data_IF_042000197087
#
_entry.id   IF_042000197087
#
_cell.length_a   1.000
_cell.length_b   1.000
_cell.length_c   1.000
_cell.angle_alpha   90.00
_cell.angle_beta   90.00
_cell.angle_gamma   90.00
#
_symmetry.space_group_name_H-M   'P 1'
#
loop_
_entity.id
_entity.type
_entity.pdbx_description
1 polymer ?
#
# COMPACT_ATOMS: atom_id res chain seq x y z
N UNK A 1 -9.08 -2.36 -18.26
CA UNK A 1 -7.55 -2.68 -17.11
C UNK A 1 -6.56 -1.98 -17.62
N UNK A 2 -6.15 -0.44 -17.09
CA UNK A 2 -5.21 0.13 -17.31
C UNK A 2 -3.79 -0.27 -16.75
N UNK A 3 -3.41 -1.42 -17.65
CA UNK A 3 -2.23 -2.28 -17.23
C UNK A 3 -1.27 -1.21 -17.00
N UNK A 4 -0.77 -0.45 -17.43
CA UNK A 4 0.00 0.55 -16.83
C UNK A 4 -0.12 1.25 -15.07
N UNK A 5 -1.51 1.36 -14.63
CA UNK A 5 -1.39 1.46 -13.52
C UNK A 5 -1.30 0.40 -12.37
N UNK A 6 -1.76 -1.18 -12.93
CA UNK A 6 -1.83 -1.83 -12.24
C UNK A 6 0.05 -2.26 -12.03
N UNK A 7 0.82 -1.59 -13.10
CA UNK A 7 2.20 -2.10 -13.11
C UNK A 7 3.10 -1.13 -12.06
N UNK A 8 2.33 -0.26 -11.86
CA UNK A 8 2.74 0.91 -11.36
C UNK A 8 2.68 0.21 -9.53
N UNK A 9 1.34 -0.10 -9.54
CA UNK A 9 1.26 -0.28 -8.27
C UNK A 9 0.97 -1.62 -7.93
N UNK A 10 1.87 -2.47 -8.49
CA UNK A 10 1.97 -3.64 -8.38
C UNK A 10 2.03 -4.32 -7.12
N UNK A 11 2.84 -3.58 -6.64
CA UNK A 11 3.14 -4.17 -4.95
C UNK A 11 2.09 -4.21 -3.98
N UNK A 12 1.06 -3.05 -4.06
CA UNK A 12 -0.22 -2.71 -3.87
C UNK A 12 -1.07 -3.65 -3.71
N UNK A 13 -1.24 -3.93 -5.32
CA UNK A 13 -2.09 -4.81 -5.82
C UNK A 13 -1.87 -6.10 -5.00
N UNK A 14 -0.34 -6.78 -4.74
CA UNK A 14 -0.07 -7.46 -4.78
C UNK A 14 -0.35 -8.08 -2.84
N UNK A 15 -0.45 -6.91 -2.54
CA UNK A 15 -0.75 -6.98 -0.77
C UNK A 15 -2.31 -6.87 -0.37
N UNK A 16 -3.19 -6.36 -1.38
CA UNK A 16 -4.29 -6.72 -1.55
C UNK A 16 -4.60 -7.72 -1.74
N UNK A 17 -4.28 -8.39 -2.57
CA UNK A 17 -4.79 -9.85 -3.33
C UNK A 17 -4.41 -10.21 -2.13
N UNK A 18 -3.08 -10.62 -1.08
CA UNK A 18 -2.55 -11.30 -0.17
C UNK A 18 -3.98 -11.37 0.87
N UNK A 19 -4.21 -10.27 1.33
CA UNK A 19 -5.24 -10.00 2.03
C UNK A 19 -6.52 -10.46 1.59
N UNK A 20 -7.15 -10.64 0.40
CA UNK A 20 -8.59 -11.05 0.30
C UNK A 20 -8.10 -12.42 0.41
N UNK A 21 -6.84 -12.77 0.02
CA UNK A 21 -7.22 -14.32 0.09
C UNK A 21 -7.21 -14.73 1.57
N UNK A 22 -7.21 -14.13 2.61
CA UNK A 22 -6.43 -14.84 3.98
C UNK A 22 -7.74 -14.04 4.67
N UNK A 23 -8.01 -12.95 5.01
CA UNK A 23 -9.24 -12.49 5.45
C UNK A 23 -10.46 -11.72 4.44
N UNK A 24 -10.63 -11.91 3.30
CA UNK A 24 -11.63 -11.24 2.55
C UNK A 24 -11.58 -10.38 2.53
N UNK A 25 -12.48 -9.58 1.47
CA UNK A 25 -12.97 -7.97 1.12
C UNK A 25 -13.48 -7.45 2.16
N UNK A 26 -14.37 -6.06 2.20
CA UNK A 26 -14.81 -5.39 2.55
C UNK A 26 -13.95 -4.75 4.07
N UNK A 27 -15.19 -4.46 4.64
CA UNK A 27 -14.38 -3.81 5.98
C UNK A 27 -12.94 -4.63 6.84
N UNK A 28 -12.96 -5.60 6.64
CA UNK A 28 -12.47 -6.44 7.88
C UNK A 28 -10.67 -6.21 6.67
N UNK A 29 -10.75 -6.57 5.00
CA UNK A 29 -9.80 -6.35 4.28
C UNK A 29 -9.46 -4.83 4.49
N UNK A 30 -10.08 -3.35 4.62
CA UNK A 30 -9.51 -2.68 4.41
C UNK A 30 -8.88 -1.84 6.14
N UNK A 31 -9.33 -2.26 7.06
CA UNK A 31 -8.58 -2.14 8.52
C UNK A 31 -7.21 -3.27 8.36
N UNK A 32 -6.90 -4.09 7.77
CA UNK A 32 -6.15 -5.20 7.80
C UNK A 32 -4.76 -4.67 6.88
N UNK A 33 -5.14 -3.86 5.67
CA UNK A 33 -4.46 -3.02 4.92
C UNK A 33 -4.06 -2.08 5.63
N UNK A 34 -4.82 -1.24 5.73
CA UNK A 34 -4.99 -0.28 6.84
C UNK A 34 -3.25 -0.28 8.14
N UNK A 35 -3.73 -1.41 8.93
CA UNK A 35 -2.55 -1.71 9.93
C UNK A 35 -1.22 -1.95 9.34
N UNK A 36 -1.08 -3.17 8.21
CA UNK A 36 -0.02 -3.05 7.75
C UNK A 36 0.70 -2.11 6.99
N UNK A 37 -0.03 -0.92 6.46
CA UNK A 37 0.33 0.29 5.90
C UNK A 37 0.87 0.98 7.38
N UNK A 38 0.40 1.18 8.26
CA UNK A 38 1.00 1.61 9.70
C UNK A 38 2.16 1.00 10.17
N UNK A 39 2.45 -0.36 10.20
CA UNK A 39 3.50 -0.95 10.65
C UNK A 39 4.59 -0.75 9.88
N UNK A 40 4.83 -0.57 7.99
CA UNK A 40 5.46 -0.84 7.51
C UNK A 40 5.64 0.85 7.16
N UNK A 41 5.13 1.69 7.63
CA UNK A 41 5.81 3.29 7.58
C UNK A 41 6.24 3.83 9.05
N UNK A 42 6.51 2.86 10.17
CA UNK A 42 6.23 3.21 11.44
C UNK A 42 7.59 2.25 11.46
N UNK A 43 8.31 1.29 10.64
CA UNK A 43 9.02 0.67 11.13
C UNK A 43 10.22 1.18 10.10
N UNK A 44 9.75 1.70 8.80
CA UNK A 44 10.42 2.51 7.78
C UNK A 44 10.93 4.36 8.39
N UNK A 45 9.79 4.94 9.53
CA UNK A 45 10.57 5.76 10.01
C UNK A 45 11.81 5.37 11.11
N UNK A 46 11.34 4.57 11.95
CA UNK A 46 12.51 3.51 12.69
C UNK A 46 14.02 3.31 12.02
N UNK A 47 13.91 2.74 11.37
CA UNK A 47 15.18 2.63 10.30
C UNK A 47 16.19 3.38 9.71
N UNK A 48 15.39 4.72 9.37
CA UNK A 48 15.41 6.10 8.84
C UNK A 48 15.94 7.30 9.92
N UNK A 49 15.47 6.85 11.33
CA UNK A 49 15.72 7.34 12.34
C UNK A 49 17.39 8.18 12.52
N UNK A 50 17.73 9.02 12.81
CA UNK A 50 19.00 9.34 12.96
C UNK A 50 19.41 9.26 11.59
N UNK A 51 19.32 9.17 10.61
CA UNK A 51 19.79 9.03 9.15
C UNK A 51 19.65 10.66 8.43
N UNK A 52 20.47 12.03 9.17
CA UNK A 52 20.49 13.24 8.75
C UNK A 52 20.65 13.41 6.86
N UNK A 53 20.16 12.49 5.73
CA UNK A 53 20.19 13.12 4.35
C UNK A 53 18.64 12.86 3.89
N UNK A 54 18.80 14.30 3.39
CA UNK A 54 17.50 14.72 2.66
C UNK A 54 17.39 14.00 1.80
N UNK A 55 18.18 13.17 0.88
CA UNK A 55 17.37 12.09 -0.42
C UNK A 55 16.86 11.63 0.55
N UNK A 56 16.91 10.81 1.60
CA UNK A 56 16.52 9.55 2.60
C UNK A 56 14.92 9.99 2.63
N UNK A 57 15.11 11.23 3.19
CA UNK A 57 13.59 11.78 3.67
C UNK A 57 12.79 11.93 2.44
N UNK A 58 13.11 12.16 1.47
CA UNK A 58 12.34 12.38 -0.07
C UNK A 58 12.28 11.45 -0.06
N UNK A 59 13.10 10.00 -0.51
CA UNK A 59 12.53 8.65 -1.28
C UNK A 59 12.07 8.12 -0.15
N UNK A 60 11.98 8.37 1.34
CA UNK A 60 11.03 7.35 2.48
C UNK A 60 9.50 8.51 2.28
N UNK A 61 8.95 9.95 2.08
CA UNK A 61 8.03 10.53 1.21
C UNK A 61 7.11 10.15 0.27
N UNK A 62 8.05 10.05 -0.88
CA UNK A 62 7.32 9.31 -1.99
C UNK A 62 6.98 7.75 -2.02
N UNK A 63 8.03 6.74 -0.87
CA UNK A 63 7.40 5.71 -0.81
C UNK A 63 6.25 5.35 -0.04
N UNK A 64 5.76 6.01 1.00
CA UNK A 64 4.90 5.94 1.93
C UNK A 64 3.79 7.07 0.84
N UNK A 65 3.85 7.89 -0.02
CA UNK A 65 2.48 8.66 -0.51
C UNK A 65 2.23 7.24 -1.66
N UNK A 66 3.58 6.70 -2.38
CA UNK A 66 2.95 5.74 -3.23
C UNK A 66 2.16 4.28 -2.93
N UNK A 67 2.63 4.16 -1.44
CA UNK A 67 1.77 2.81 -0.79
C UNK A 67 0.53 3.49 -0.43
N UNK A 68 0.04 4.79 0.27
CA UNK A 68 -0.92 5.22 0.18
C UNK A 68 -2.09 5.68 -1.17
N UNK A 69 -1.32 5.37 -2.11
CA UNK A 69 -2.46 6.06 -3.58
C UNK A 69 -2.44 4.11 -3.81
N UNK A 70 -1.65 3.74 -3.96
CA UNK A 70 -1.54 1.86 -4.80
C UNK A 70 -2.73 1.58 -3.25
N UNK A 71 -3.18 1.80 -2.21
CA UNK A 71 -3.82 1.03 -1.16
C UNK A 71 -5.08 1.58 -1.74
N UNK A 72 -5.10 2.52 -1.77
CA UNK A 72 -6.70 3.97 -1.92
C UNK A 72 -7.30 3.17 -3.55
N UNK A 73 -6.09 2.59 -4.58
CA UNK A 73 -6.10 2.06 -6.10
C UNK A 73 -6.56 0.76 -5.40
N UNK A 74 -6.35 0.23 -4.73
CA UNK A 74 -7.14 -1.67 -4.31
C UNK A 74 -8.40 -1.11 -3.98
N UNK A 75 -8.87 -0.65 -3.08
CA UNK A 75 -9.93 -0.47 -2.14
C UNK A 75 -11.17 0.28 -3.25
N UNK A 76 -10.78 1.34 -4.09
CA UNK A 76 -11.76 1.49 -4.71
C UNK A 76 -12.08 1.38 -6.22
N UNK A 77 -10.78 0.23 -6.35
CA UNK A 77 -10.77 0.24 -8.07
C UNK A 77 -10.16 -1.26 -8.16
N UNK A 78 -9.41 -1.92 -7.52
CA UNK A 78 -9.03 -3.27 -7.69
C UNK A 78 -10.10 -4.41 -7.39
N UNK A 79 -10.29 -3.96 -5.83
CA UNK A 79 -11.07 -5.21 -5.23
C UNK A 79 -12.66 -5.01 -5.92
N UNK A 80 -13.21 -3.51 -5.84
CA UNK A 80 -14.51 -3.66 -6.51
C UNK A 80 -14.57 -3.79 -7.65
N UNK A 81 -13.88 -3.95 -8.54
CA UNK A 81 -13.91 -4.93 -10.11
C UNK A 81 -13.87 -6.59 -9.91
N UNK A 82 -13.08 -6.86 -9.20
CA UNK A 82 -13.22 -8.11 -9.06
C UNK A 82 -14.64 -8.72 -8.33
N UNK A 83 -15.02 -8.01 -8.14
CA UNK A 83 -16.59 -8.42 -7.54
C UNK A 83 -17.66 -8.35 -8.36
N UNK A 84 -17.41 -8.05 -9.99
CA UNK A 84 -18.20 -7.54 -11.55
C UNK A 84 -17.76 -8.64 -12.25
#
# INVERSE_FOLDING_TARGET
MNRELESIFFLPIWIGTWIEKRIGQGVKGVISYVVIYFIVTTFLFIITNGIEVWVIDQMFSFFNTYLLLGMLYVFFIYWKKQKT
#
